data_IF_531253871681
#
_entry.id   IF_531253871681
#
_cell.length_a   1.000
_cell.length_b   1.000
_cell.length_c   1.000
_cell.angle_alpha   90.00
_cell.angle_beta   90.00
_cell.angle_gamma   90.00
#
_symmetry.space_group_name_H-M   'P 1'
#
loop_
_entity.id
_entity.type
_entity.pdbx_description
1 polymer ?
#
# COMPACT_ATOMS: atom_id res chain seq x y z
N UNK A 1 -14.55 5.48 -18.78
CA UNK A 1 -14.59 5.73 -17.15
C UNK A 1 -13.55 4.95 -16.66
N UNK A 2 -12.39 5.64 -15.95
CA UNK A 2 -10.98 5.50 -15.56
C UNK A 2 -11.71 5.10 -13.42
N UNK A 3 -12.04 4.04 -13.22
CA UNK A 3 -11.81 3.82 -11.92
C UNK A 3 -10.50 3.75 -11.15
N UNK A 4 -10.12 5.14 -9.83
CA UNK A 4 -9.00 5.03 -9.25
C UNK A 4 -9.26 4.05 -8.39
N UNK A 5 -8.83 2.78 -7.91
CA UNK A 5 -8.66 1.95 -6.90
C UNK A 5 -8.49 2.27 -5.54
N UNK A 6 -8.87 2.50 -4.16
CA UNK A 6 -8.23 2.59 -3.09
C UNK A 6 -8.89 1.50 -2.18
N UNK A 7 -7.87 1.50 -1.41
CA UNK A 7 -7.77 0.06 -0.60
C UNK A 7 -8.50 0.42 0.19
N UNK A 8 -9.40 -0.22 0.88
CA UNK A 8 -11.08 0.21 1.84
C UNK A 8 -11.83 0.52 1.29
N UNK A 9 -12.03 0.22 0.33
CA UNK A 9 -13.86 0.64 -0.63
C UNK A 9 -14.33 -0.81 -0.17
N UNK A 10 -15.08 -0.93 0.95
CA UNK A 10 -16.45 -2.35 0.87
C UNK A 10 -16.40 -2.44 -0.39
N UNK A 11 -16.53 -3.39 -1.28
CA UNK A 11 -17.53 -3.90 -2.69
C UNK A 11 -18.93 -2.77 -2.47
N UNK A 12 -19.75 -2.92 -1.25
CA UNK A 12 -20.78 -2.42 -1.11
C UNK A 12 -21.36 -0.66 -0.46
N UNK A 13 -20.19 -0.02 -0.37
CA UNK A 13 -20.30 1.22 0.61
C UNK A 13 -20.70 2.04 -1.01
N UNK A 14 -21.41 2.43 -0.28
CA UNK A 14 -22.18 4.05 -1.62
C UNK A 14 -21.53 5.15 -0.97
N UNK A 15 -21.59 6.02 -1.94
CA UNK A 15 -20.99 6.98 -1.88
C UNK A 15 -21.90 7.83 -1.51
N UNK A 16 -21.84 9.16 -1.26
CA UNK A 16 -22.90 10.59 -0.92
C UNK A 16 -22.55 11.23 -0.55
N UNK A 17 -22.86 12.89 -1.08
CA UNK A 17 -22.24 13.81 -1.46
C UNK A 17 -23.03 14.43 0.29
N UNK A 18 -22.45 14.91 1.18
CA UNK A 18 -22.59 15.66 2.42
C UNK A 18 -22.87 16.86 2.47
N UNK A 19 -22.04 17.17 1.95
CA UNK A 19 -21.72 18.97 1.15
C UNK A 19 -21.30 19.62 0.07
N UNK A 20 -20.84 20.38 -0.22
CA UNK A 20 -20.28 20.95 -1.76
C UNK A 20 -18.91 19.98 -1.55
N UNK A 21 -18.72 19.26 -2.64
CA UNK A 21 -17.36 18.89 -2.53
C UNK A 21 -16.99 17.95 -1.48
N UNK A 22 -18.12 17.56 -0.87
CA UNK A 22 -17.29 16.49 0.44
C UNK A 22 -18.56 15.47 0.26
N UNK A 23 -17.68 13.87 -0.20
CA UNK A 23 -18.20 13.03 -0.56
C UNK A 23 -18.24 12.49 0.86
N UNK A 24 -18.94 11.32 1.15
CA UNK A 24 -18.69 10.06 2.10
C UNK A 24 -19.05 8.58 1.40
N UNK A 25 -18.19 8.25 1.80
CA UNK A 25 -18.83 6.66 1.59
C UNK A 25 -19.01 5.84 2.45
N UNK A 26 -20.11 5.28 2.69
CA UNK A 26 -20.89 4.66 3.33
C UNK A 26 -21.18 3.03 3.73
N UNK A 27 -20.70 2.36 4.38
CA UNK A 27 -20.97 0.47 4.56
C UNK A 27 -22.17 0.59 4.59
N UNK A 28 -22.74 -0.80 4.29
CA UNK A 28 -24.62 -1.07 4.46
C UNK A 28 -24.95 -0.77 5.64
N UNK A 29 -24.07 -0.86 6.90
CA UNK A 29 -24.45 -0.89 7.97
C UNK A 29 -24.63 0.58 8.44
N UNK A 30 -24.50 1.52 7.31
CA UNK A 30 -24.37 3.29 7.53
C UNK A 30 -23.25 3.32 8.51
N UNK A 31 -22.15 3.23 8.31
CA UNK A 31 -20.77 2.92 9.19
C UNK A 31 -20.05 4.28 8.15
N UNK A 32 -19.08 5.18 8.20
CA UNK A 32 -18.36 5.92 7.43
C UNK A 32 -17.10 5.14 7.26
N UNK A 33 -16.81 4.59 6.03
CA UNK A 33 -15.47 3.84 5.32
C UNK A 33 -14.66 4.97 5.01
N UNK A 34 -15.08 5.84 4.53
CA UNK A 34 -14.07 7.05 3.93
C UNK A 34 -15.04 8.26 3.34
N UNK A 35 -13.75 9.36 3.57
CA UNK A 35 -14.39 10.70 3.36
C UNK A 35 -13.30 11.18 2.25
N UNK A 36 -13.83 12.13 0.96
CA UNK A 36 -13.08 12.94 -0.18
C UNK A 36 -13.80 14.00 -0.17
N UNK A 37 -12.90 14.92 -0.35
CA UNK A 37 -13.15 16.04 -0.07
C UNK A 37 -12.19 16.82 -1.75
N UNK A 38 -12.87 17.20 -2.63
CA UNK A 38 -13.11 16.97 -3.91
C UNK A 38 -12.24 18.30 -4.40
N UNK A 39 -11.41 19.05 -5.14
CA UNK A 39 -10.51 20.26 -4.98
C UNK A 39 -9.98 21.25 -3.78
N UNK A 40 -9.63 19.70 -2.69
CA UNK A 40 -9.53 20.40 -1.47
C UNK A 40 -7.87 21.42 -1.50
N UNK A 41 -7.12 21.23 -2.44
CA UNK A 41 -5.71 21.69 -2.79
C UNK A 41 -6.40 23.00 -3.36
N UNK A 42 -7.14 23.51 -3.94
CA UNK A 42 -7.60 24.93 -4.94
C UNK A 42 -8.79 25.41 -3.31
N UNK A 43 -9.22 24.57 -2.39
CA UNK A 43 -10.00 25.34 -1.46
C UNK A 43 -8.88 25.81 -0.25
N UNK A 44 -8.07 24.79 -0.06
CA UNK A 44 -7.31 24.92 1.49
C UNK A 44 -5.71 25.17 0.78
N UNK A 45 -4.88 25.78 1.86
CA UNK A 45 -3.48 26.34 0.89
C UNK A 45 -3.09 24.67 1.59
N UNK A 46 -2.12 24.19 0.69
CA UNK A 46 -1.13 23.07 0.31
C UNK A 46 -0.32 23.12 2.26
N UNK A 47 0.13 24.09 2.43
CA UNK A 47 0.84 24.03 3.93
C UNK A 47 -0.14 23.37 5.04
N UNK A 48 -0.92 23.98 4.81
CA UNK A 48 -2.44 23.13 6.27
C UNK A 48 -3.18 22.13 5.41
N UNK A 49 -2.86 21.52 4.57
CA UNK A 49 -3.14 20.30 4.03
C UNK A 49 -1.73 19.60 4.35
N UNK A 50 -1.19 20.04 4.45
CA UNK A 50 0.02 19.07 4.94
C UNK A 50 0.35 18.96 6.23
N UNK A 51 0.25 19.58 6.82
CA UNK A 51 0.09 19.35 8.45
C UNK A 51 -1.27 18.77 8.86
N UNK A 52 -2.08 18.70 8.20
CA UNK A 52 -2.98 17.84 8.95
C UNK A 52 -2.80 16.03 9.24
N UNK A 53 -3.14 15.97 10.31
CA UNK A 53 -2.67 14.71 10.96
C UNK A 53 -3.33 13.62 10.11
N UNK A 54 -2.66 12.57 9.23
CA UNK A 54 -3.22 11.60 8.62
C UNK A 54 -3.66 10.81 9.63
N UNK A 55 -4.47 10.32 10.19
CA UNK A 55 -5.27 8.63 10.97
C UNK A 55 -4.37 7.50 10.02
N UNK A 56 -2.77 7.92 10.54
CA UNK A 56 -2.07 6.88 10.10
C UNK A 56 -2.41 5.34 10.44
N UNK A 57 -2.93 4.61 9.66
CA UNK A 57 -3.42 3.14 9.78
C UNK A 57 -2.16 2.51 9.45
N UNK A 58 -1.54 2.28 11.18
CA UNK A 58 -0.03 1.80 10.77
C UNK A 58 -0.31 -0.02 10.92
N UNK A 59 0.23 -0.76 9.60
CA UNK A 59 0.75 -2.17 9.83
C UNK A 59 1.72 -2.45 9.50
N UNK A 60 1.79 -3.83 10.20
CA UNK A 60 3.39 -4.90 10.60
C UNK A 60 3.70 -4.90 9.40
N UNK A 61 4.78 -5.58 9.48
CA UNK A 61 5.53 -6.01 8.54
C UNK A 61 4.60 -7.12 7.71
N UNK A 62 4.56 -7.89 8.48
CA UNK A 62 3.39 -9.15 8.16
C UNK A 62 2.28 -8.55 7.34
N UNK A 63 1.27 -7.96 7.85
CA UNK A 63 0.37 -7.09 7.04
C UNK A 63 0.41 -6.68 6.42
N UNK A 64 1.76 -5.89 5.77
CA UNK A 64 2.29 -5.20 4.59
C UNK A 64 2.42 -6.39 3.78
N UNK A 65 3.08 -7.58 3.85
CA UNK A 65 3.26 -8.44 3.22
C UNK A 65 2.40 -9.06 2.49
N UNK A 66 1.48 -9.42 3.51
CA UNK A 66 -0.19 -9.75 2.98
C UNK A 66 -0.90 -8.72 1.61
N UNK A 67 -0.35 -7.85 1.93
CA UNK A 67 -0.89 -6.41 1.21
C UNK A 67 -0.09 -6.62 -0.15
N UNK A 68 1.34 -7.01 0.02
CA UNK A 68 2.56 -6.49 -1.17
C UNK A 68 2.57 -7.60 -2.14
N UNK A 69 2.29 -8.84 -1.61
CA UNK A 69 3.40 -10.46 -1.90
C UNK A 69 4.40 -10.55 -1.33
N UNK A 70 5.45 -8.85 -0.94
CA UNK A 70 6.59 -9.30 -1.05
C UNK A 70 6.61 -9.58 0.92
N UNK A 71 7.69 -10.86 0.85
CA UNK A 71 8.39 -11.53 2.30
C UNK A 71 8.32 -10.28 3.16
N UNK A 72 7.86 -10.76 5.03
CA UNK A 72 8.15 -9.52 6.15
C UNK A 72 9.84 -8.84 5.81
N UNK A 73 10.85 -10.34 5.76
CA UNK A 73 12.46 -10.18 5.88
C UNK A 73 12.98 -8.80 4.59
N UNK A 74 12.28 -9.27 3.02
CA UNK A 74 12.26 -8.21 2.63
C UNK A 74 12.18 -7.13 2.41
N UNK A 75 10.54 -6.46 2.70
CA UNK A 75 10.34 -5.46 3.59
C UNK A 75 10.95 -4.55 4.54
N UNK A 76 11.51 -5.63 5.57
CA UNK A 76 11.65 -4.90 6.86
C UNK A 76 13.44 -4.69 5.60
N UNK A 77 14.38 -5.61 5.49
CA UNK A 77 15.27 -4.92 4.63
C UNK A 77 15.50 -3.61 3.26
N UNK A 78 14.00 -3.14 3.25
CA UNK A 78 14.14 -1.74 2.83
C UNK A 78 13.66 -0.84 3.46
N UNK A 79 13.46 -1.66 4.56
CA UNK A 79 13.18 -0.35 5.95
C UNK A 79 14.41 0.08 6.11
N UNK A 80 15.53 -0.92 6.49
CA UNK A 80 16.59 -0.90 6.86
C UNK A 80 17.54 0.26 5.67
N UNK A 81 17.47 -0.35 4.35
CA UNK A 81 17.85 0.38 3.83
C UNK A 81 17.42 1.67 3.13
N UNK A 82 16.58 1.96 4.12
CA UNK A 82 16.25 3.72 3.58
C UNK A 82 14.88 3.83 2.26
N UNK A 83 14.59 2.72 1.92
CA UNK A 83 13.90 2.70 0.67
C UNK A 83 12.38 2.89 0.83
N UNK A 84 12.09 2.43 2.15
CA UNK A 84 10.75 2.00 2.70
C UNK A 84 10.49 2.83 3.58
N UNK A 85 9.45 4.12 3.91
CA UNK A 85 9.52 4.92 5.01
C UNK A 85 8.87 3.84 6.32
N UNK A 86 9.23 3.78 7.40
CA UNK A 86 8.83 3.12 8.21
C UNK A 86 8.80 3.72 9.84
N UNK A 87 8.11 3.45 11.03
CA UNK A 87 8.40 3.77 12.01
C UNK A 87 8.41 2.46 13.04
N UNK A 88 9.55 2.58 14.14
CA UNK A 88 9.89 1.38 14.70
C UNK A 88 9.37 1.49 16.30
N UNK A 89 8.55 0.48 16.22
CA UNK A 89 7.48 0.23 17.53
C UNK A 89 7.96 -0.80 18.37
N UNK A 90 8.45 -0.91 19.82
CA UNK A 90 9.16 -1.42 20.22
C UNK A 90 10.30 -2.52 19.69
N UNK A 91 9.98 -3.66 19.27
CA UNK A 91 10.78 -4.38 18.71
C UNK A 91 10.42 -4.49 17.12
N UNK A 92 9.27 -3.99 16.63
CA UNK A 92 8.86 -3.77 15.31
C UNK A 92 8.76 -2.88 14.53
N UNK A 93 8.64 -3.01 13.23
CA UNK A 93 9.08 -1.82 12.21
C UNK A 93 7.40 -2.21 11.69
N UNK A 94 6.74 -0.90 11.43
CA UNK A 94 5.52 -0.89 11.01
C UNK A 94 5.21 0.33 10.32
N UNK A 95 4.70 -0.05 8.70
CA UNK A 95 4.13 1.12 8.00
C UNK A 95 3.53 1.57 7.61
N UNK A 96 3.05 2.69 6.66
CA UNK A 96 1.84 3.21 6.35
C UNK A 96 0.98 3.09 5.23
N UNK A 97 -0.22 2.06 4.60
CA UNK A 97 -0.25 2.17 3.30
C UNK A 97 0.05 2.83 2.26
N UNK A 98 0.12 4.18 2.56
CA UNK A 98 0.79 5.00 1.49
C UNK A 98 2.32 5.03 1.37
N UNK A 99 3.08 4.71 2.21
CA UNK A 99 4.33 4.78 2.31
C UNK A 99 4.63 2.96 1.86
N UNK A 100 4.26 1.89 1.87
CA UNK A 100 3.69 1.19 0.93
C UNK A 100 3.71 1.04 -0.30
N UNK A 101 2.22 2.08 -0.95
CA UNK A 101 1.40 2.41 -2.55
C UNK A 101 3.02 2.81 -3.14
N UNK A 102 3.68 3.77 -2.26
CA UNK A 102 4.71 4.61 -3.18
C UNK A 102 6.06 4.09 -3.12
N UNK A 103 6.49 3.03 -2.06
CA UNK A 103 7.33 2.02 -2.18
C UNK A 103 7.18 1.41 -3.40
N UNK A 104 5.99 0.70 -3.54
CA UNK A 104 5.89 -0.49 -4.63
C UNK A 104 5.39 0.56 -6.23
N UNK A 105 5.21 2.32 -5.86
CA UNK A 105 5.13 2.47 -7.41
C UNK A 105 6.38 2.92 -7.83
N UNK A 106 7.56 3.21 -6.83
CA UNK A 106 8.95 3.64 -7.19
C UNK A 106 10.08 2.52 -7.49
N UNK A 107 9.31 1.33 -7.19
CA UNK A 107 9.95 0.20 -7.44
C UNK A 107 9.78 -0.53 -9.01
N UNK A 108 9.53 0.30 -9.42
CA UNK A 108 9.70 -0.47 -11.27
C UNK A 108 10.95 -0.61 -11.13
N UNK A 109 11.21 -2.38 -12.26
CA UNK A 109 11.78 -3.27 -12.41
C UNK A 109 12.99 -2.42 -13.21
N UNK A 110 14.12 -2.07 -12.22
CA UNK A 110 15.46 -1.23 -12.47
C UNK A 110 16.41 -2.61 -12.28
N UNK A 111 16.24 -3.80 -13.01
CA UNK A 111 17.15 -4.77 -12.87
C UNK A 111 17.77 -6.15 -13.54
N UNK A 112 18.53 -6.39 -13.90
CA UNK A 112 18.97 -7.38 -14.95
C UNK A 112 18.32 -8.71 -15.11
N UNK A 113 17.56 -9.10 -15.86
CA UNK A 113 16.96 -10.05 -16.16
C UNK A 113 17.74 -11.26 -15.58
N UNK A 114 16.94 -12.48 -15.15
CA UNK A 114 17.87 -13.12 -14.19
C UNK A 114 18.98 -14.18 -14.89
N UNK A 115 19.91 -14.38 -14.83
CA UNK A 115 20.97 -14.94 -15.48
C UNK A 115 20.78 -16.52 -15.25
N UNK A 116 19.74 -16.96 -16.37
CA UNK A 116 19.70 -18.41 -16.68
C UNK A 116 19.27 -19.33 -15.65
N UNK A 117 18.14 -19.86 -16.08
CA UNK A 117 17.50 -20.84 -15.41
C UNK A 117 18.73 -22.22 -15.12
N UNK A 118 19.26 -22.27 -14.03
CA UNK A 118 20.19 -23.17 -13.92
C UNK A 118 19.35 -24.24 -14.22
N UNK A 119 19.66 -25.46 -15.13
CA UNK A 119 19.31 -26.42 -15.24
C UNK A 119 19.23 -27.55 -14.68
N UNK A 120 18.13 -28.22 -14.17
CA UNK A 120 17.38 -29.03 -13.50
C UNK A 120 18.29 -30.32 -14.31
N UNK A 121 19.21 -30.37 -13.99
CA UNK A 121 20.18 -31.98 -14.72
C UNK A 121 19.07 -33.17 -13.67
N UNK A 122 18.21 -33.18 -14.67
CA UNK A 122 18.05 -34.85 -14.21
C UNK A 122 18.71 -35.98 -14.26
N UNK A 123 19.14 -36.68 -13.31
CA UNK A 123 19.78 -37.43 -13.23
C UNK A 123 18.72 -38.58 -13.56
N UNK A 124 18.78 -39.21 -15.25
CA UNK A 124 18.41 -40.25 -15.81
C UNK A 124 18.83 -41.67 -14.81
N UNK A 125 18.46 -42.18 -13.95
CA UNK A 125 19.14 -43.60 -13.85
C UNK A 125 18.82 -44.80 -14.16
N UNK A 126 19.67 -44.90 -15.33
CA UNK A 126 19.60 -46.27 -15.78
C UNK A 126 19.55 -47.55 -15.18
N UNK A 127 18.52 -48.20 -15.49
CA UNK A 127 17.83 -49.58 -14.71
C UNK A 127 18.65 -50.54 -15.23
N UNK A 128 18.87 -51.31 -14.53
CA UNK A 128 19.68 -52.65 -14.86
C UNK A 128 19.00 -53.99 -14.48
#
# INVERSE_FOLDING_TARGET
MLGIWFPGTSDTARTSEVAAGIHVDLTPDGRVASIEILDASSRYPAASLRNLPAPVDWMSLAEAAAESGITPDALRRQVLNGRLAARKRGRDWVVSPAALWTYLESRAPSGRPPASAKGRRVRRGTRA
#
